data_IF_390422282376
#
_entry.id   IF_390422282376
#
_cell.length_a   1.000
_cell.length_b   1.000
_cell.length_c   1.000
_cell.angle_alpha   90.00
_cell.angle_beta   90.00
_cell.angle_gamma   90.00
#
_symmetry.space_group_name_H-M   'P 1'
#
loop_
_entity.id
_entity.type
_entity.pdbx_description
1 polymer ?
#
# COMPACT_ATOMS: atom_id res chain seq x y z
N UNK A 1 8.41 9.97 2.85
CA UNK A 1 8.71 11.33 3.14
C UNK A 1 7.51 11.65 4.49
N UNK A 2 7.35 11.72 5.26
CA UNK A 2 5.99 12.24 6.00
C UNK A 2 5.53 13.60 5.36
N UNK A 3 4.12 13.23 4.86
CA UNK A 3 3.11 14.28 4.81
C UNK A 3 3.20 15.76 4.99
N UNK A 4 3.56 15.53 6.23
CA UNK A 4 3.23 16.94 6.48
C UNK A 4 4.57 17.49 7.42
N UNK A 5 5.10 16.79 8.33
CA UNK A 5 6.83 17.38 8.50
C UNK A 5 7.82 17.14 7.36
N UNK A 6 7.36 16.81 6.61
CA UNK A 6 8.37 16.43 5.52
C UNK A 6 9.74 15.62 5.88
N UNK A 7 9.73 14.35 7.29
CA UNK A 7 10.91 13.90 7.76
C UNK A 7 11.14 12.59 6.89
N UNK A 8 12.20 12.44 6.34
CA UNK A 8 12.01 10.98 6.09
C UNK A 8 11.93 9.92 6.91
N UNK A 9 10.62 8.91 6.73
CA UNK A 9 10.49 7.95 7.06
C UNK A 9 11.49 7.06 6.88
N UNK A 10 12.08 5.84 5.82
CA UNK A 10 12.49 5.20 5.24
C UNK A 10 13.39 5.17 4.15
N UNK A 11 14.46 4.98 3.99
CA UNK A 11 15.03 4.61 2.38
C UNK A 11 14.53 3.16 2.24
N UNK A 12 13.45 2.98 1.09
CA UNK A 12 12.92 1.81 1.14
C UNK A 12 12.53 1.65 -0.79
N UNK A 13 12.98 -0.01 -0.78
CA UNK A 13 12.57 0.32 -2.71
C UNK A 13 10.96 0.21 -2.62
N UNK A 14 10.35 0.24 -3.46
CA UNK A 14 8.83 0.79 -4.19
C UNK A 14 8.85 0.25 -5.62
N UNK A 15 7.81 -0.73 -5.20
CA UNK A 15 7.55 -1.32 -6.93
C UNK A 15 5.79 -0.77 -6.97
N UNK A 16 6.11 -0.81 -8.61
CA UNK A 16 4.97 0.22 -9.01
C UNK A 16 4.17 -1.35 -9.92
N UNK A 17 2.78 -1.51 -9.74
CA UNK A 17 2.34 -2.57 -10.86
C UNK A 17 0.94 -1.89 -11.39
N UNK A 18 0.98 -1.31 -13.01
CA UNK A 18 0.08 -0.56 -13.27
C UNK A 18 -1.54 -2.03 -13.33
N UNK A 19 -2.46 -1.43 -13.16
CA UNK A 19 -3.62 -2.30 -13.91
C UNK A 19 -3.84 -2.65 -15.50
N UNK A 20 -4.29 -3.56 -15.73
CA UNK A 20 -4.48 -5.04 -15.10
C UNK A 20 -3.57 -5.83 -14.55
N UNK A 21 -2.47 -5.96 -15.02
CA UNK A 21 -0.96 -6.95 -14.60
C UNK A 21 -0.85 -6.50 -13.87
N UNK A 22 -1.64 -5.91 -12.15
CA UNK A 22 -0.93 -6.26 -10.85
C UNK A 22 -1.98 -7.48 -10.60
N UNK A 23 -1.38 -7.25 -9.08
CA UNK A 23 -2.36 -8.84 -8.22
C UNK A 23 -3.83 -8.69 -8.01
N UNK A 24 -4.30 -7.63 -7.68
CA UNK A 24 -5.90 -7.17 -7.58
C UNK A 24 -6.10 -6.82 -8.78
N UNK A 25 -5.65 -6.31 -9.96
CA UNK A 25 -6.25 -6.36 -11.10
C UNK A 25 -6.13 -4.57 -11.19
N UNK A 26 -6.12 -4.12 -10.19
CA UNK A 26 -6.23 -2.58 -10.15
C UNK A 26 -4.57 -2.16 -10.09
N UNK A 27 -4.31 -0.72 -10.31
CA UNK A 27 -3.20 -0.40 -9.89
C UNK A 27 -2.64 -0.79 -8.49
N UNK A 28 -1.66 -0.79 -8.25
CA UNK A 28 -1.05 -1.43 -6.94
C UNK A 28 0.07 -0.72 -6.94
N UNK A 29 0.92 -0.47 -5.61
CA UNK A 29 1.80 -0.10 -5.17
C UNK A 29 2.32 -0.99 -4.05
N UNK A 30 3.82 -1.67 -3.95
CA UNK A 30 4.20 -2.47 -2.81
C UNK A 30 5.72 -1.28 -2.32
N UNK A 31 5.48 -1.31 -0.77
CA UNK A 31 6.68 -0.64 0.14
C UNK A 31 7.51 -1.54 0.61
N UNK A 32 8.56 -1.75 0.38
CA UNK A 32 9.61 -2.58 0.95
C UNK A 32 10.54 -1.58 1.93
N UNK A 33 9.81 -1.78 2.88
CA UNK A 33 10.31 -0.89 4.42
C UNK A 33 11.03 -1.69 4.85
N UNK A 34 12.16 -1.10 5.82
CA UNK A 34 12.18 -2.20 7.22
C UNK A 34 11.72 -2.79 7.88
N UNK A 35 11.85 -3.84 8.40
CA UNK A 35 10.97 -4.23 9.26
C UNK A 35 10.65 -4.20 10.79
N UNK A 36 11.22 -2.84 11.23
CA UNK A 36 11.30 -2.32 12.29
C UNK A 36 9.47 -1.71 12.99
N UNK A 37 9.14 -2.23 13.30
CA UNK A 37 7.84 -1.75 14.01
C UNK A 37 7.64 0.06 14.25
N UNK A 38 8.82 0.49 14.21
CA UNK A 38 7.93 1.93 14.32
C UNK A 38 8.37 2.29 12.90
N UNK A 39 8.70 2.04 12.22
CA UNK A 39 9.17 2.56 10.67
C UNK A 39 7.82 1.59 9.70
N UNK A 40 7.31 0.79 10.56
CA UNK A 40 6.08 0.26 9.92
C UNK A 40 5.14 1.00 9.79
N UNK A 41 4.51 1.49 11.59
CA UNK A 41 3.79 2.53 12.32
C UNK A 41 3.75 3.56 10.98
N UNK A 42 5.16 4.22 11.69
CA UNK A 42 5.15 5.52 10.65
C UNK A 42 4.43 5.55 9.21
N UNK A 43 4.98 4.52 8.11
CA UNK A 43 4.56 4.45 6.98
C UNK A 43 3.13 4.67 6.93
N UNK A 44 2.60 3.51 7.60
CA UNK A 44 0.68 3.41 7.78
C UNK A 44 0.49 4.61 8.15
N UNK A 45 0.46 5.17 9.25
CA UNK A 45 0.37 6.31 9.84
C UNK A 45 0.11 7.85 8.68
N UNK A 46 1.63 7.83 7.75
CA UNK A 46 1.54 8.66 6.68
C UNK A 46 0.70 8.03 5.36
N UNK A 47 0.25 6.81 5.36
CA UNK A 47 -0.97 6.74 4.06
C UNK A 47 -2.42 6.55 5.12
N UNK A 48 -2.25 6.93 6.20
CA UNK A 48 -3.47 6.79 6.35
C UNK A 48 -3.91 8.27 6.55
N UNK A 49 -3.46 9.27 5.84
CA UNK A 49 -3.89 10.88 5.54
C UNK A 49 -4.36 10.64 4.24
N UNK A 50 -4.11 9.90 3.28
CA UNK A 50 -4.50 9.87 1.72
C UNK A 50 -5.99 9.67 2.37
N UNK A 51 -6.96 10.66 1.06
CA UNK A 51 -8.25 10.38 1.30
C UNK A 51 -8.87 9.30 0.43
N UNK A 52 -9.41 8.35 1.32
CA UNK A 52 -10.56 7.11 1.25
C UNK A 52 -9.26 6.21 1.42
N UNK A 53 -8.47 6.20 2.16
CA UNK A 53 -7.46 5.08 2.53
C UNK A 53 -8.41 4.13 3.56
N UNK A 54 -8.01 3.08 3.57
CA UNK A 54 -8.86 2.06 4.44
C UNK A 54 -8.02 0.68 4.53
N UNK A 55 -8.12 0.42 5.68
CA UNK A 55 -6.98 -0.44 6.53
C UNK A 55 -7.58 -2.13 5.39
N UNK A 56 -7.06 -2.51 4.89
CA UNK A 56 -7.57 -3.93 4.05
C UNK A 56 -7.92 -4.98 5.29
N UNK A 57 -9.30 -5.64 4.79
CA UNK A 57 -9.66 -6.92 5.81
C UNK A 57 -8.59 -8.23 5.19
N UNK A 58 -8.72 -9.04 5.97
CA UNK A 58 -8.58 -10.33 6.01
C UNK A 58 -8.97 -11.24 4.46
N UNK A 59 -8.29 -11.12 3.48
CA UNK A 59 -8.27 -11.74 2.38
C UNK A 59 -8.65 -10.81 1.14
N UNK A 60 -8.73 -8.94 1.46
CA UNK A 60 -9.60 -8.01 0.42
C UNK A 60 -8.98 -8.40 -0.82
N UNK A 61 -7.15 -7.89 -0.93
CA UNK A 61 -6.79 -8.27 -2.19
C UNK A 61 -6.96 -9.62 -3.06
N UNK A 62 -7.12 -11.01 -2.40
CA UNK A 62 -7.26 -11.89 -3.13
C UNK A 62 -8.41 -12.14 -4.15
N UNK A 63 -10.06 -11.39 -2.74
CA UNK A 63 -11.18 -11.52 -3.32
C UNK A 63 -11.12 -10.60 -4.21
N UNK A 64 -10.75 -9.09 -4.42
CA UNK A 64 -10.63 -8.21 -5.22
C UNK A 64 -10.42 -8.69 -6.66
N UNK A 65 -9.31 -9.36 -6.89
CA UNK A 65 -8.52 -10.45 -8.10
C UNK A 65 -9.72 -10.97 -8.33
N UNK A 66 -10.57 -11.99 -7.27
CA UNK A 66 -11.54 -12.96 -8.15
C UNK A 66 -12.82 -12.30 -8.53
N UNK A 67 -12.96 -11.45 -8.18
CA UNK A 67 -13.98 -10.59 -8.69
C UNK A 67 -13.94 -9.87 -9.87
N UNK A 68 -12.92 -9.51 -10.27
CA UNK A 68 -12.34 -8.93 -11.44
C UNK A 68 -12.19 -9.82 -12.53
N UNK A 69 -11.98 -10.78 -12.24
CA UNK A 69 -11.76 -12.89 -12.96
C UNK A 69 -12.73 -13.14 -13.40
N UNK A 70 -14.00 -12.69 -12.82
CA UNK A 70 -15.31 -13.39 -12.87
C UNK A 70 -16.06 -12.52 -13.50
N UNK A 71 -15.84 -11.09 -14.02
CA UNK A 71 -16.54 -9.77 -15.11
C UNK A 71 -16.26 -10.26 -16.21
#
# INVERSE_FOLDING_TARGET
MDPSSKEVLDKALVLWFPGPNSFTGEDCAEFHVHGGPAVISSVLSALSLIDGYKPAQAGEFTKQRYILYVK
#
